data_IF_091309983487
#
_entry.id   IF_091309983487
#
_cell.length_a   1.000
_cell.length_b   1.000
_cell.length_c   1.000
_cell.angle_alpha   90.00
_cell.angle_beta   90.00
_cell.angle_gamma   90.00
#
_symmetry.space_group_name_H-M   'P 1'
#
loop_
_entity.id
_entity.type
_entity.pdbx_description
1 polymer ?
#
# COMPACT_ATOMS: atom_id res chain seq x y z
N UNK A 1 -14.56 6.00 24.91
CA UNK A 1 -14.95 5.96 23.25
C UNK A 1 -13.61 6.50 22.21
N UNK A 2 -12.82 5.92 21.27
CA UNK A 2 -12.12 6.46 20.87
C UNK A 2 -11.92 7.21 19.19
N UNK A 3 -12.89 8.30 19.83
CA UNK A 3 -13.46 9.15 18.47
C UNK A 3 -12.18 9.57 17.60
N UNK A 4 -11.82 10.33 18.59
CA UNK A 4 -10.25 10.90 17.72
C UNK A 4 -9.17 9.58 16.84
N UNK A 5 -8.84 8.45 17.51
CA UNK A 5 -8.54 7.47 16.94
C UNK A 5 -9.38 7.00 15.46
N UNK A 6 -10.50 6.94 15.87
CA UNK A 6 -11.53 6.50 14.81
C UNK A 6 -11.62 7.12 13.93
N UNK A 7 -11.20 8.85 13.72
CA UNK A 7 -11.34 9.90 12.82
C UNK A 7 -10.24 9.52 12.02
N UNK A 8 -9.09 9.84 12.74
CA UNK A 8 -8.12 9.28 11.92
C UNK A 8 -7.97 8.07 11.08
N UNK A 9 -8.33 7.27 11.76
CA UNK A 9 -8.70 5.86 11.51
C UNK A 9 -8.77 5.63 9.86
N UNK A 10 -10.18 6.76 9.77
CA UNK A 10 -11.31 7.05 9.17
C UNK A 10 -10.17 7.40 8.30
N UNK A 11 -9.28 8.06 8.41
CA UNK A 11 -8.57 9.21 6.99
C UNK A 11 -7.42 8.32 6.43
N UNK A 12 -7.05 7.62 7.20
CA UNK A 12 -6.14 6.65 6.40
C UNK A 12 -6.84 5.66 5.93
N UNK A 13 -8.11 5.14 6.26
CA UNK A 13 -8.84 4.26 5.11
C UNK A 13 -9.19 4.82 3.91
N UNK A 14 -9.36 5.75 3.73
CA UNK A 14 -9.70 6.71 2.85
C UNK A 14 -8.86 6.75 1.85
N UNK A 15 -7.03 7.45 2.33
CA UNK A 15 -6.13 7.00 1.62
C UNK A 15 -5.90 5.74 1.16
N UNK A 16 -6.05 4.53 1.57
CA UNK A 16 -5.88 3.45 1.29
C UNK A 16 -6.46 3.23 0.47
N UNK A 17 -7.91 3.48 0.21
CA UNK A 17 -8.34 3.16 -1.09
C UNK A 17 -8.41 3.83 -1.96
N UNK A 18 -8.15 5.02 -2.07
CA UNK A 18 -7.36 5.94 -3.19
C UNK A 18 -6.31 5.07 -3.91
N UNK A 19 -5.05 5.00 -2.86
CA UNK A 19 -3.83 4.50 -3.27
C UNK A 19 -4.08 2.73 -4.07
N UNK A 20 -5.19 1.97 -3.23
CA UNK A 20 -5.71 0.81 -3.78
C UNK A 20 -6.02 0.93 -5.34
N UNK A 21 -6.98 1.86 -5.48
CA UNK A 21 -7.52 2.17 -6.87
C UNK A 21 -6.31 2.59 -7.83
N UNK A 22 -5.50 3.53 -7.36
CA UNK A 22 -4.69 4.07 -8.06
C UNK A 22 -3.66 3.32 -8.63
N UNK A 23 -3.43 2.11 -7.65
CA UNK A 23 -2.42 0.80 -8.20
C UNK A 23 -3.52 -0.16 -8.97
N UNK A 24 -4.33 -0.21 -9.05
CA UNK A 24 -5.06 -1.01 -9.37
C UNK A 24 -5.53 -0.44 -11.42
N UNK A 25 -5.54 1.01 -11.51
CA UNK A 25 -5.81 1.72 -12.57
C UNK A 25 -4.25 1.78 -13.21
N UNK A 26 -3.83 1.71 -12.67
CA UNK A 26 -1.91 2.07 -13.04
C UNK A 26 -2.12 0.52 -13.75
N UNK A 27 -1.96 -0.66 -12.85
CA UNK A 27 -1.67 -2.26 -13.33
C UNK A 27 -2.46 -2.42 -14.63
N UNK A 28 -3.72 -1.92 -14.48
CA UNK A 28 -4.88 -2.19 -15.66
C UNK A 28 -3.89 -1.13 -17.03
N UNK A 29 -3.44 -0.04 -16.95
CA UNK A 29 -2.75 0.28 -18.13
C UNK A 29 -1.81 -0.21 -18.28
N UNK A 30 -0.49 -0.84 -17.44
CA UNK A 30 0.48 -1.38 -18.07
C UNK A 30 0.41 -2.59 -18.49
N UNK A 31 -1.04 -3.44 -18.19
CA UNK A 31 -1.03 -4.80 -18.77
C UNK A 31 -1.38 -4.36 -20.35
N UNK A 32 -2.85 -3.58 -20.62
CA UNK A 32 -2.85 -2.89 -21.82
C UNK A 32 -2.07 -2.51 -22.93
N UNK A 33 -0.44 -1.63 -22.15
CA UNK A 33 0.81 -1.51 -22.84
C UNK A 33 1.49 -2.92 -23.10
N UNK A 34 1.68 -3.81 -22.09
CA UNK A 34 2.41 -5.14 -22.62
C UNK A 34 1.51 -6.36 -23.81
N UNK A 35 0.25 -5.77 -23.55
CA UNK A 35 0.16 -6.24 -24.89
C UNK A 35 -0.20 -5.75 -26.56
N UNK A 36 0.56 -4.61 -26.25
CA UNK A 36 0.95 -4.10 -27.55
C UNK A 36 2.19 -3.96 -28.17
N UNK A 37 2.14 -4.36 -29.18
CA UNK A 37 3.47 -4.14 -29.98
C UNK A 37 4.40 -2.93 -29.67
N UNK A 38 3.62 -1.73 -29.46
CA UNK A 38 4.51 -0.84 -29.06
C UNK A 38 3.96 -0.35 -27.47
N UNK A 39 5.59 -0.06 -26.81
CA UNK A 39 4.86 -0.43 -25.16
C UNK A 39 5.07 0.67 -24.64
N UNK A 40 4.47 2.18 -25.46
CA UNK A 40 4.26 3.32 -24.81
C UNK A 40 5.48 4.12 -24.15
N UNK A 41 6.88 3.72 -25.20
CA UNK A 41 7.73 4.85 -24.57
C UNK A 41 8.65 3.25 -22.97
N UNK A 42 7.99 2.72 -22.72
CA UNK A 42 8.58 1.55 -21.46
C UNK A 42 9.60 0.47 -22.31
N UNK A 43 10.52 -0.13 -22.00
CA UNK A 43 10.96 -0.83 -22.72
C UNK A 43 10.42 -2.46 -22.09
N UNK A 44 10.45 -3.55 -22.28
CA UNK A 44 9.68 -4.63 -21.61
C UNK A 44 10.42 -5.01 -20.43
N UNK A 45 11.50 -4.85 -19.91
CA UNK A 45 12.39 -4.88 -18.51
C UNK A 45 11.46 -4.08 -17.36
N UNK A 46 11.71 -2.56 -18.25
CA UNK A 46 10.95 -1.63 -17.31
C UNK A 46 9.77 -1.79 -16.95
N UNK A 47 8.97 -2.20 -18.22
CA UNK A 47 7.37 -2.51 -17.64
C UNK A 47 6.93 -3.40 -17.07
N UNK A 48 8.11 -4.49 -16.75
CA UNK A 48 7.87 -5.70 -15.94
C UNK A 48 8.27 -5.00 -14.42
N UNK A 49 9.50 -4.36 -14.58
CA UNK A 49 9.35 -3.86 -12.98
C UNK A 49 8.36 -2.97 -12.41
N UNK A 50 7.58 -1.97 -13.81
CA UNK A 50 6.10 -1.36 -12.84
C UNK A 50 5.04 -2.33 -12.71
N UNK A 51 4.89 -3.07 -13.42
CA UNK A 51 3.60 -3.95 -13.16
C UNK A 51 3.66 -4.74 -11.45
N UNK A 52 5.25 -5.24 -11.34
CA UNK A 52 5.32 -5.51 -9.97
C UNK A 52 5.17 -4.38 -8.86
N UNK A 53 5.43 -3.55 -9.17
CA UNK A 53 5.55 -2.50 -8.42
C UNK A 53 4.29 -1.92 -8.16
N UNK A 54 2.51 -1.89 -9.14
CA UNK A 54 1.70 -2.27 -9.29
C UNK A 54 0.95 -3.11 -8.70
N UNK A 55 1.43 -4.17 -8.49
CA UNK A 55 1.14 -5.26 -8.09
C UNK A 55 1.02 -5.47 -6.41
N UNK A 56 2.42 -5.17 -5.98
CA UNK A 56 2.86 -4.79 -4.68
C UNK A 56 2.40 -3.80 -4.21
N UNK A 57 1.40 -2.54 -4.53
CA UNK A 57 0.85 -1.95 -4.12
C UNK A 57 -0.53 -2.13 -3.97
N UNK A 58 -1.12 -2.98 -4.67
CA UNK A 58 -2.16 -3.77 -4.75
C UNK A 58 -2.55 -4.38 -3.21
N UNK A 59 -1.56 -5.47 -3.05
CA UNK A 59 -1.56 -6.09 -2.30
C UNK A 59 -1.30 -5.33 -1.15
N UNK A 60 -0.27 -4.51 -0.77
CA UNK A 60 0.11 -3.84 0.30
C UNK A 60 -1.42 -3.17 1.16
N UNK A 61 -2.08 -2.16 0.08
CA UNK A 61 -3.15 -1.73 0.24
C UNK A 61 -4.40 -2.63 0.64
N UNK A 62 -4.02 -3.70 0.07
CA UNK A 62 -5.52 -4.68 0.75
C UNK A 62 -5.52 -5.34 2.07
N UNK A 63 -4.08 -5.71 2.17
CA UNK A 63 -3.56 -5.71 3.51
C UNK A 63 -3.71 -5.05 4.50
N UNK A 64 -3.66 -3.79 4.12
CA UNK A 64 -3.32 -2.69 5.74
C UNK A 64 -5.21 -2.80 5.82
N UNK A 65 -5.89 -2.58 4.44
CA UNK A 65 -7.22 -2.57 4.74
C UNK A 65 -8.31 -3.36 5.20
N UNK A 66 -7.53 -4.64 4.84
CA UNK A 66 -8.04 -6.10 5.63
C UNK A 66 -8.05 -5.67 7.19
N UNK A 67 -6.75 -5.75 7.64
CA UNK A 67 -6.58 -5.18 9.46
C UNK A 67 -6.94 -4.49 10.00
N UNK A 68 -7.78 -2.90 8.46
CA UNK A 68 -8.40 -2.42 9.81
C UNK A 68 -9.74 -2.93 10.17
N UNK A 69 -10.18 -3.85 9.25
CA UNK A 69 -11.53 -4.04 9.28
C UNK A 69 -11.21 -5.15 10.16
N UNK A 70 -10.14 -6.19 10.62
CA UNK A 70 -9.98 -6.81 12.01
C UNK A 70 -9.36 -6.17 13.09
N UNK A 71 -8.98 -5.09 13.23
CA UNK A 71 -8.47 -4.29 14.26
C UNK A 71 -7.14 -4.75 14.55
N UNK A 72 -6.45 -4.75 13.57
CA UNK A 72 -5.05 -5.06 13.84
C UNK A 72 -3.79 -3.71 13.12
N UNK A 73 -5.09 -3.12 12.85
CA UNK A 73 -4.26 -1.97 12.01
C UNK A 73 -3.20 -0.92 12.85
N UNK A 74 -1.85 -1.05 12.12
CA UNK A 74 -1.22 0.04 13.41
C UNK A 74 -0.10 -0.26 14.09
N UNK A 75 -0.28 -1.89 14.51
CA UNK A 75 0.39 -3.06 14.93
C UNK A 75 2.04 -3.28 13.98
N UNK A 76 3.04 -3.05 14.77
CA UNK A 76 4.23 -4.05 13.88
C UNK A 76 3.74 -4.99 14.16
N UNK A 77 3.94 -5.61 12.40
CA UNK A 77 4.28 -7.25 12.94
C UNK A 77 5.37 -8.01 13.17
N UNK A 78 6.70 -7.16 13.03
CA UNK A 78 7.67 -7.87 13.34
C UNK A 78 7.88 -7.29 15.33
N UNK A 79 7.35 -6.67 15.49
CA UNK A 79 7.70 -6.31 17.28
C UNK A 79 6.23 -6.59 18.16
N UNK A 80 5.20 -6.24 17.29
CA UNK A 80 3.86 -6.12 18.41
C UNK A 80 3.58 -5.20 18.58
N UNK A 81 4.43 -3.73 18.45
CA UNK A 81 4.24 -2.43 19.00
C UNK A 81 3.31 -1.44 17.79
N UNK A 82 2.66 -0.49 18.48
CA UNK A 82 1.72 0.69 17.69
C UNK A 82 3.24 1.10 16.59
N UNK A 83 2.71 1.21 15.28
CA UNK A 83 3.73 1.51 14.56
C UNK A 83 3.04 3.09 14.65
N UNK A 84 4.41 4.17 14.87
CA UNK A 84 4.11 5.67 14.86
C UNK A 84 2.62 6.23 13.78
N UNK A 85 1.95 7.03 14.48
CA UNK A 85 1.43 7.65 13.29
C UNK A 85 1.92 8.33 12.42
N UNK A 86 3.41 8.98 12.51
CA UNK A 86 3.65 9.73 11.54
C UNK A 86 4.28 8.93 10.62
N UNK A 87 4.20 7.94 10.61
CA UNK A 87 4.80 6.70 9.80
C UNK A 87 3.87 6.06 9.43
N UNK A 88 2.59 6.07 9.46
CA UNK A 88 1.15 5.67 9.17
C UNK A 88 1.11 6.52 8.18
N UNK A 89 0.95 8.30 8.50
CA UNK A 89 1.04 9.44 7.73
C UNK A 89 1.41 9.29 6.72
N UNK A 90 3.21 9.05 6.55
CA UNK A 90 3.69 9.16 5.32
C UNK A 90 3.48 7.75 4.37
N UNK A 91 3.12 6.50 5.13
CA UNK A 91 3.16 5.46 4.44
C UNK A 91 1.95 4.56 5.06
N UNK A 92 0.84 4.53 4.92
CA UNK A 92 -0.26 4.42 5.06
C UNK A 92 -0.25 2.73 4.91
N UNK A 93 0.33 2.15 4.57
CA UNK A 93 0.43 0.41 3.92
C UNK A 93 1.59 0.08 5.15
N UNK A 94 2.09 0.36 5.48
CA UNK A 94 3.21 0.14 6.69
C UNK A 94 2.92 -1.11 7.48
N UNK A 95 3.57 -1.90 7.20
CA UNK A 95 3.48 -3.16 8.10
C UNK A 95 4.42 -3.00 9.54
N UNK A 96 5.64 -2.16 9.24
CA UNK A 96 6.64 -2.66 10.37
C UNK A 96 7.14 -1.12 11.21
N UNK A 97 7.61 -1.31 12.09
CA UNK A 97 8.00 0.25 13.05
C UNK A 97 9.13 -0.05 11.77
N UNK A 98 10.08 1.56 12.03
CA UNK A 98 11.59 1.86 11.42
C UNK A 98 12.44 0.58 12.19
N UNK A 99 12.80 0.45 13.19
CA UNK A 99 13.17 -0.61 13.56
C UNK A 99 13.43 -1.91 13.01
N UNK A 100 12.34 -2.48 13.10
CA UNK A 100 11.89 -3.80 12.24
C UNK A 100 11.62 -3.70 10.83
N UNK A 101 11.36 -2.83 10.13
CA UNK A 101 11.82 -2.57 8.76
C UNK A 101 12.93 -2.65 8.30
N UNK A 102 14.29 -1.98 9.33
CA UNK A 102 15.45 -2.04 8.91
C UNK A 102 16.07 -3.05 9.23
N UNK A 103 15.79 -4.45 9.66
CA UNK A 103 16.08 -5.63 10.08
C UNK A 103 15.55 -6.48 9.07
N UNK A 104 14.77 -6.01 8.50
CA UNK A 104 13.79 -7.06 7.65
C UNK A 104 14.99 -7.08 5.99
#
# INVERSE_FOLDING_TARGET
MTHTLDDRTELLRELLERQFTEHTDQLTELTLQSRQREHGGHDPDTLRRLVEVAQRGIADTAQALRRMSEGTYGICEGCGQDIPTARLEARPSARYCVPCQQRS
#
